data_IF_988426886758
#
_entry.id   IF_988426886758
#
_cell.length_a   1.000
_cell.length_b   1.000
_cell.length_c   1.000
_cell.angle_alpha   90.00
_cell.angle_beta   90.00
_cell.angle_gamma   90.00
#
_symmetry.space_group_name_H-M   'P 1'
#
loop_
_entity.id
_entity.type
_entity.pdbx_description
1 polymer ?
#
# COMPACT_ATOMS: atom_id res chain seq x y z
N UNK A 1 32.14 15.58 7.15
CA UNK A 1 31.37 16.54 6.26
C UNK A 1 32.00 16.80 4.91
N UNK A 2 31.41 16.50 3.66
CA UNK A 2 31.86 16.34 2.60
C UNK A 2 30.91 17.63 1.93
N UNK A 3 31.30 18.62 1.04
CA UNK A 3 30.53 19.40 -0.04
C UNK A 3 30.56 18.10 -1.09
N UNK A 4 28.72 18.72 -1.89
CA UNK A 4 28.73 17.73 -3.01
C UNK A 4 28.99 18.91 -4.03
N UNK A 5 28.61 18.10 -5.06
CA UNK A 5 28.54 19.43 -6.96
C UNK A 5 27.89 20.17 -6.53
N UNK A 6 26.67 19.59 -5.97
CA UNK A 6 25.54 20.69 -6.28
C UNK A 6 24.98 21.76 -5.23
N UNK A 7 25.19 22.95 -5.09
CA UNK A 7 25.25 24.03 -4.82
C UNK A 7 24.47 23.81 -3.20
N UNK A 8 25.04 24.13 -1.86
CA UNK A 8 24.01 24.33 -0.97
C UNK A 8 24.17 22.28 -0.70
N UNK A 9 24.51 21.60 -0.59
CA UNK A 9 24.41 20.00 -0.70
C UNK A 9 25.37 19.84 0.17
N UNK A 10 24.97 18.93 1.48
CA UNK A 10 26.30 18.57 1.90
C UNK A 10 26.22 17.16 2.53
N UNK A 11 27.06 15.96 2.15
CA UNK A 11 27.17 14.97 2.87
C UNK A 11 27.53 15.00 4.85
N UNK A 12 27.21 14.37 5.62
CA UNK A 12 27.51 14.24 6.74
C UNK A 12 27.73 12.75 7.19
N UNK A 13 28.79 12.17 7.28
CA UNK A 13 29.12 11.08 7.80
C UNK A 13 29.04 10.84 9.50
N UNK A 14 29.14 9.75 9.60
CA UNK A 14 29.16 9.23 11.24
C UNK A 14 29.35 7.50 11.25
N UNK A 15 29.93 7.44 12.32
CA UNK A 15 30.82 6.29 12.47
C UNK A 15 29.77 5.55 13.37
N UNK A 16 29.10 4.21 12.87
CA UNK A 16 28.21 3.26 12.89
C UNK A 16 28.62 2.42 14.53
N UNK A 17 27.96 2.33 15.95
CA UNK A 17 28.89 1.07 16.37
C UNK A 17 27.80 0.00 16.40
N UNK A 18 27.58 -0.63 15.05
CA UNK A 18 27.43 -1.72 14.92
C UNK A 18 25.98 -1.96 15.28
N UNK A 19 25.15 -0.89 15.31
CA UNK A 19 23.36 -0.35 15.15
C UNK A 19 22.92 -0.97 13.70
N UNK A 20 21.99 -1.66 14.16
CA UNK A 20 20.84 -2.18 12.52
C UNK A 20 20.31 -0.82 12.23
N UNK A 21 20.39 -0.21 11.43
CA UNK A 21 19.91 1.20 11.12
C UNK A 21 19.51 1.10 9.32
N UNK A 22 17.72 1.21 9.55
CA UNK A 22 17.52 1.22 8.28
C UNK A 22 17.56 3.01 7.05
N UNK A 23 17.64 2.67 5.64
CA UNK A 23 17.64 4.23 4.90
C UNK A 23 16.53 4.66 4.85
N UNK A 24 16.42 5.65 4.74
CA UNK A 24 15.26 6.97 4.53
C UNK A 24 15.67 7.91 3.64
N UNK A 25 14.49 8.62 3.08
CA UNK A 25 14.57 9.60 2.27
C UNK A 25 13.97 10.62 3.04
N UNK A 26 13.34 10.70 4.31
CA UNK A 26 12.56 11.43 4.71
C UNK A 26 13.14 11.20 6.47
N UNK A 27 14.09 11.68 6.70
CA UNK A 27 14.69 11.81 8.47
C UNK A 27 13.91 12.96 9.25
N UNK A 28 13.01 12.52 10.19
CA UNK A 28 12.27 13.71 11.02
C UNK A 28 11.18 13.77 9.95
N UNK A 29 11.16 13.93 9.16
CA UNK A 29 10.26 14.44 8.64
C UNK A 29 10.73 15.67 7.72
N UNK A 30 11.78 16.17 7.72
CA UNK A 30 12.53 17.11 6.97
C UNK A 30 13.29 17.29 5.63
N UNK A 31 12.97 16.25 4.40
CA UNK A 31 13.75 15.81 3.81
C UNK A 31 14.74 14.93 3.79
N UNK A 32 15.40 15.06 5.11
CA UNK A 32 16.65 15.11 4.76
C UNK A 32 17.27 13.12 4.43
N UNK A 33 17.79 12.76 3.77
CA UNK A 33 18.29 11.24 3.32
C UNK A 33 19.26 10.76 4.12
N UNK A 34 18.45 9.61 5.02
CA UNK A 34 19.47 8.79 5.64
C UNK A 34 19.99 7.68 4.85
N UNK A 35 21.51 7.33 4.46
CA UNK A 35 21.98 6.00 3.91
C UNK A 35 22.87 5.43 4.81
N UNK A 36 22.33 3.97 5.26
CA UNK A 36 22.73 3.02 6.31
C UNK A 36 23.51 1.74 5.50
N UNK A 37 24.11 1.16 6.31
CA UNK A 37 25.04 -0.26 5.00
C UNK A 37 23.93 -0.38 4.54
N UNK A 38 24.83 -1.07 3.15
CA UNK A 38 24.64 -1.22 1.79
C UNK A 38 23.86 -0.70 0.97
N UNK A 39 23.67 0.62 0.99
CA UNK A 39 23.15 1.62 -0.04
C UNK A 39 24.53 2.26 -0.70
N UNK A 40 24.38 2.89 -1.75
CA UNK A 40 25.68 3.74 -2.74
C UNK A 40 25.47 5.02 -2.11
N UNK A 41 26.90 5.45 -1.68
CA UNK A 41 26.70 6.84 -1.69
C UNK A 41 28.54 7.16 -2.05
N UNK A 42 28.23 8.55 -2.93
CA UNK A 42 29.83 8.95 -3.65
C UNK A 42 30.55 9.24 -2.28
N UNK A 43 31.68 8.66 -2.17
CA UNK A 43 32.46 9.19 -0.83
C UNK A 43 33.43 9.55 -1.03
N UNK A 44 34.42 10.38 -0.49
CA UNK A 44 36.10 10.92 -0.92
C UNK A 44 36.83 9.55 -0.76
N UNK A 45 37.97 9.84 -2.03
CA UNK A 45 38.13 10.72 -2.95
C UNK A 45 37.74 10.30 -3.86
N UNK A 46 36.29 10.47 -4.33
CA UNK A 46 35.99 10.01 -5.96
C UNK A 46 35.90 10.92 -6.49
N UNK A 47 35.73 11.08 -7.68
CA UNK A 47 35.83 12.55 -8.74
C UNK A 47 35.09 12.21 -10.12
N UNK A 48 33.63 12.92 -10.07
CA UNK A 48 32.83 13.01 -10.96
C UNK A 48 32.18 14.48 -11.42
N UNK A 49 32.57 14.45 -12.95
CA UNK A 49 32.38 15.23 -14.05
C UNK A 49 33.12 16.62 -13.30
N UNK A 50 34.41 16.43 -13.31
CA UNK A 50 35.67 17.62 -12.82
C UNK A 50 35.61 17.69 -11.41
N UNK A 51 34.95 17.16 -10.49
CA UNK A 51 34.24 17.83 -9.40
C UNK A 51 35.34 16.55 -8.47
N UNK A 52 36.28 17.09 -7.15
CA UNK A 52 36.35 16.13 -6.42
C UNK A 52 36.23 16.21 -4.95
N UNK A 53 35.45 15.05 -4.80
CA UNK A 53 35.16 14.87 -3.15
C UNK A 53 35.94 14.92 -2.19
N UNK A 54 36.04 16.06 -1.61
CA UNK A 54 36.92 16.05 -0.23
C UNK A 54 36.38 15.77 1.24
N UNK A 55 37.31 15.16 2.37
CA UNK A 55 36.63 15.07 3.59
C UNK A 55 36.97 16.65 3.85
N UNK A 56 36.02 17.67 4.41
CA UNK A 56 36.54 18.65 4.93
C UNK A 56 36.39 18.43 6.67
N UNK A 57 36.00 17.25 7.28
CA UNK A 57 36.53 16.60 8.35
C UNK A 57 36.88 15.37 8.05
N UNK A 58 37.92 15.48 8.64
CA UNK A 58 38.91 13.69 8.39
C UNK A 58 37.89 12.70 9.06
N UNK A 59 38.16 11.83 8.35
CA UNK A 59 37.34 10.08 8.75
C UNK A 59 37.68 10.10 10.46
N UNK A 60 39.09 10.11 10.64
CA UNK A 60 39.74 10.19 12.27
C UNK A 60 38.53 11.00 13.60
N UNK A 61 38.01 11.80 12.79
CA UNK A 61 37.79 13.12 13.47
C UNK A 61 35.84 12.83 13.26
N UNK A 62 35.41 11.99 12.62
CA UNK A 62 34.06 12.03 12.58
C UNK A 62 33.22 10.99 14.42
N UNK A 63 32.09 11.90 14.41
CA UNK A 63 31.65 11.65 15.57
C UNK A 63 30.65 10.61 15.63
N UNK A 64 30.10 9.94 16.19
CA UNK A 64 29.37 8.86 16.52
C UNK A 64 28.35 9.39 16.47
N UNK A 65 27.09 8.36 15.36
CA UNK A 65 25.98 8.99 15.00
C UNK A 65 24.99 9.05 15.93
N UNK A 66 24.44 10.48 16.38
CA UNK A 66 23.08 10.98 17.43
C UNK A 66 22.04 9.71 17.96
N UNK A 67 22.38 9.68 19.12
CA UNK A 67 21.57 9.02 19.90
C UNK A 67 19.76 8.96 19.15
N UNK A 68 19.25 10.28 19.44
CA UNK A 68 18.38 10.30 18.58
C UNK A 68 17.64 9.58 17.49
N UNK A 69 18.81 9.55 16.42
CA UNK A 69 18.92 8.91 15.24
C UNK A 69 18.73 7.37 15.51
N UNK A 70 19.39 6.75 16.21
CA UNK A 70 19.56 5.31 16.43
C UNK A 70 18.67 4.70 16.80
N UNK A 71 17.88 6.47 18.06
CA UNK A 71 16.03 5.66 18.83
C UNK A 71 14.92 5.79 17.75
N UNK A 72 15.01 6.57 17.08
CA UNK A 72 13.94 7.15 15.93
C UNK A 72 14.40 5.72 14.48
N UNK A 73 15.51 5.13 14.24
CA UNK A 73 15.49 3.97 13.82
C UNK A 73 15.24 2.83 14.04
N UNK A 74 15.75 3.04 15.17
CA UNK A 74 15.78 1.51 16.11
C UNK A 74 14.15 1.21 16.52
N UNK A 75 12.90 2.11 16.59
CA UNK A 75 11.78 2.17 16.12
C UNK A 75 11.30 1.83 15.01
N UNK A 76 10.15 0.40 14.89
CA UNK A 76 9.89 -0.23 13.78
C UNK A 76 9.58 1.12 13.09
N UNK A 77 9.27 1.82 11.78
CA UNK A 77 8.58 2.24 10.73
C UNK A 77 6.63 2.42 11.07
N UNK A 78 6.49 2.21 11.77
CA UNK A 78 5.27 2.43 12.63
C UNK A 78 4.96 4.06 13.02
N UNK A 79 4.33 4.97 12.45
CA UNK A 79 3.46 6.08 12.63
C UNK A 79 3.34 5.93 14.37
N UNK A 80 3.91 6.28 14.79
CA UNK A 80 3.78 6.54 16.54
C UNK A 80 2.66 7.84 16.91
N UNK A 81 1.81 8.78 16.28
CA UNK A 81 1.90 9.53 17.19
C UNK A 81 1.66 9.05 18.74
N UNK A 82 2.25 10.02 19.41
CA UNK A 82 2.58 9.67 21.23
C UNK A 82 1.30 10.41 21.86
N UNK A 83 0.51 9.04 21.94
CA UNK A 83 -0.75 9.49 23.03
C UNK A 83 0.53 8.88 24.46
N UNK A 84 -0.24 10.12 25.49
CA UNK A 84 0.08 10.77 26.53
C UNK A 84 -0.11 9.26 27.39
N UNK A 85 0.88 9.12 28.75
CA UNK A 85 0.53 8.32 29.62
C UNK A 85 0.02 8.53 30.95
N UNK A 86 -1.03 7.65 31.14
CA UNK A 86 -1.76 7.88 32.43
C UNK A 86 -1.27 7.19 33.28
N UNK A 87 -0.78 7.37 34.81
CA UNK A 87 -0.22 6.42 35.86
C UNK A 87 -0.85 5.24 36.30
N UNK A 88 -0.40 4.43 36.81
CA UNK A 88 -0.68 2.68 37.64
C UNK A 88 -0.46 1.65 36.37
N UNK A 89 0.34 0.75 36.86
CA UNK A 89 0.99 0.12 35.78
C UNK A 89 0.15 -0.97 35.40
N UNK A 90 -0.27 -2.05 34.46
CA UNK A 90 -0.93 -2.96 33.87
C UNK A 90 -2.35 -2.62 33.22
N UNK A 91 -2.15 -2.39 31.77
CA UNK A 91 -3.62 -2.51 31.03
C UNK A 91 -2.96 -3.35 29.65
N UNK A 92 -3.50 -4.51 29.96
CA UNK A 92 -3.66 -4.74 28.10
C UNK A 92 -4.39 -3.97 27.68
N UNK A 93 -3.89 -3.11 26.61
CA UNK A 93 -4.49 -2.87 25.45
C UNK A 93 -5.73 -3.06 24.46
N UNK A 94 -6.49 -2.89 25.28
CA UNK A 94 -7.72 -2.92 23.89
C UNK A 94 -7.59 -2.20 22.69
N UNK A 95 -8.17 -2.90 21.76
CA UNK A 95 -7.98 -2.02 20.42
C UNK A 95 -6.61 -1.33 19.98
N UNK A 96 -5.67 -2.86 19.45
CA UNK A 96 -4.75 -2.69 18.35
C UNK A 96 -5.46 -2.20 17.16
N UNK A 97 -6.06 -1.00 16.43
CA UNK A 97 -6.08 -1.11 15.20
C UNK A 97 -5.07 -1.61 14.31
N UNK A 98 -4.96 -2.71 13.70
CA UNK A 98 -4.05 -3.56 12.31
C UNK A 98 -3.59 -1.83 11.54
N UNK A 99 -2.78 -1.49 11.76
CA UNK A 99 -1.77 0.06 10.86
C UNK A 99 -2.10 -1.38 9.88
N UNK A 100 -2.76 -0.86 8.54
CA UNK A 100 -3.16 -2.04 7.87
C UNK A 100 -2.03 -1.30 7.18
N UNK A 101 -1.26 -2.74 6.38
CA UNK A 101 -0.32 -2.76 6.20
C UNK A 101 0.14 -1.95 4.49
N UNK A 102 1.03 -1.69 4.36
CA UNK A 102 2.01 -0.62 3.22
C UNK A 102 1.00 -1.69 1.89
N UNK A 103 0.31 -1.66 0.91
CA UNK A 103 -0.33 -2.19 -0.33
C UNK A 103 0.82 -2.07 -1.34
N UNK A 104 1.23 -3.04 -2.25
CA UNK A 104 1.94 -2.77 -2.91
C UNK A 104 1.09 -2.37 -4.80
N UNK A 105 0.22 -1.39 -4.17
CA UNK A 105 -0.32 -0.94 -5.35
C UNK A 105 -1.55 -1.40 -6.34
N UNK A 106 -2.86 -1.94 -5.82
CA UNK A 106 -3.56 -2.15 -6.19
C UNK A 106 -4.88 -2.36 -5.22
N UNK A 107 -5.76 -0.72 -4.55
CA UNK A 107 -5.88 -0.90 -3.20
C UNK A 107 -7.39 -1.76 -3.61
N UNK A 108 -7.65 -3.14 -3.25
CA UNK A 108 -9.01 -4.02 -3.53
C UNK A 108 -9.75 -4.27 -1.90
N UNK A 109 -10.70 -3.43 -2.37
CA UNK A 109 -11.65 -3.32 -1.01
C UNK A 109 -12.22 -4.53 -0.05
N UNK A 110 -12.39 -5.50 -0.59
CA UNK A 110 -12.61 -6.79 -0.11
C UNK A 110 -11.24 -7.33 1.40
N UNK A 111 -10.15 -6.88 0.79
CA UNK A 111 -9.22 -7.03 1.51
C UNK A 111 -9.30 -6.09 2.93
N UNK A 112 -9.51 -4.95 2.40
CA UNK A 112 -9.64 -3.84 3.68
C UNK A 112 -10.94 -4.08 5.02
N UNK A 113 -12.26 -4.59 4.09
CA UNK A 113 -13.68 -5.31 4.78
C UNK A 113 -13.01 -5.97 5.76
N UNK A 114 -11.85 -7.44 5.00
CA UNK A 114 -11.92 -8.02 5.97
C UNK A 114 -11.15 -8.18 7.14
N UNK A 115 -10.14 -6.91 6.64
CA UNK A 115 -9.05 -6.31 7.75
C UNK A 115 -9.78 -5.63 8.78
N UNK A 116 -10.45 -5.47 9.03
CA UNK A 116 -11.61 -4.05 9.29
C UNK A 116 -12.33 -4.28 10.12
N UNK A 117 -12.65 -5.61 9.82
CA UNK A 117 -14.39 -6.23 9.95
C UNK A 117 -13.85 -7.61 11.77
N UNK A 118 -14.80 -7.62 12.77
CA UNK A 118 -14.83 -9.11 13.56
C UNK A 118 -15.29 -10.10 12.88
N UNK A 119 -14.82 -10.79 12.59
CA UNK A 119 -14.95 -12.15 11.90
C UNK A 119 -15.50 -13.02 12.86
N UNK A 120 -16.80 -13.42 12.43
CA UNK A 120 -17.52 -14.28 13.44
C UNK A 120 -17.29 -15.88 13.69
N UNK A 121 -17.62 -16.63 14.47
CA UNK A 121 -17.76 -18.18 14.27
C UNK A 121 -18.15 -18.52 12.63
N UNK A 122 -17.56 -19.37 12.28
CA UNK A 122 -17.90 -19.68 10.84
C UNK A 122 -17.79 -19.04 9.32
N UNK A 123 -16.84 -17.95 9.43
CA UNK A 123 -16.70 -17.22 8.53
C UNK A 123 -15.58 -16.83 8.90
N UNK A 124 -14.38 -17.44 9.79
CA UNK A 124 -13.26 -16.75 10.29
C UNK A 124 -12.05 -17.50 9.00
N UNK A 125 -12.39 -18.87 9.09
CA UNK A 125 -11.67 -19.59 8.24
C UNK A 125 -11.94 -19.23 6.86
N UNK A 126 -12.53 -19.40 6.05
CA UNK A 126 -12.55 -18.85 4.94
C UNK A 126 -12.14 -17.41 4.61
N UNK A 127 -12.41 -16.50 5.70
CA UNK A 127 -12.05 -15.12 5.43
C UNK A 127 -10.47 -15.00 5.62
N UNK A 128 -9.96 -15.91 6.25
CA UNK A 128 -8.26 -15.39 6.29
C UNK A 128 -7.66 -16.20 5.67
N UNK A 129 -8.44 -17.59 5.13
CA UNK A 129 -7.98 -18.14 4.07
C UNK A 129 -8.10 -17.11 2.32
N UNK A 130 -9.25 -16.89 2.33
CA UNK A 130 -9.18 -15.60 0.99
C UNK A 130 -8.52 -14.60 1.60
N UNK A 131 -7.99 -13.98 2.63
CA UNK A 131 -7.21 -12.48 3.19
C UNK A 131 -5.82 -13.18 2.60
N UNK A 132 -5.16 -14.36 2.88
CA UNK A 132 -3.78 -14.99 2.73
C UNK A 132 -3.79 -15.04 1.42
N UNK A 133 -4.78 -15.41 0.57
CA UNK A 133 -4.09 -15.91 -1.12
C UNK A 133 -4.50 -13.89 -2.23
N UNK A 134 -5.50 -13.54 -1.57
CA UNK A 134 -5.69 -12.41 -2.15
C UNK A 134 -4.13 -11.72 -1.69
N UNK A 135 -3.35 -11.50 -0.50
CA UNK A 135 -2.28 -10.78 -0.41
C UNK A 135 -1.08 -11.21 -1.01
N UNK A 136 -0.83 -12.72 -1.45
CA UNK A 136 -0.57 -13.29 -2.34
C UNK A 136 -0.27 -13.08 -3.81
N UNK A 137 -1.51 -12.88 -4.01
CA UNK A 137 -2.04 -12.71 -5.67
C UNK A 137 -1.40 -11.12 -5.76
N UNK A 138 -1.99 -10.57 -4.84
CA UNK A 138 -0.94 -9.17 -4.55
C UNK A 138 0.41 -8.56 -4.14
N UNK A 139 1.35 -10.05 -4.94
CA UNK A 139 2.76 -9.80 -4.97
C UNK A 139 2.96 -9.44 -3.52
N UNK A 140 2.97 -9.84 -2.63
CA UNK A 140 3.28 -9.95 -1.00
C UNK A 140 4.04 -10.76 -1.09
N UNK A 141 5.32 -10.95 -0.30
CA UNK A 141 6.22 -11.97 0.03
C UNK A 141 5.41 -13.14 1.03
N UNK A 142 5.64 -14.25 1.21
CA UNK A 142 4.53 -15.37 1.35
C UNK A 142 4.63 -15.27 2.99
N UNK A 143 6.16 -15.12 3.72
CA UNK A 143 6.26 -14.81 4.81
C UNK A 143 5.21 -13.32 5.80
N UNK A 144 5.49 -11.97 4.71
CA UNK A 144 4.59 -11.10 5.28
C UNK A 144 2.83 -11.62 4.96
N UNK A 145 2.65 -12.09 4.22
CA UNK A 145 1.63 -12.69 3.49
C UNK A 145 1.05 -13.96 5.05
N UNK A 146 1.30 -13.88 5.59
CA UNK A 146 1.09 -14.85 7.26
C UNK A 146 1.29 -14.32 7.98
N UNK A 147 2.06 -13.49 8.17
CA UNK A 147 2.38 -12.38 9.50
C UNK A 147 1.32 -11.46 9.55
N UNK A 148 0.59 -11.31 8.50
CA UNK A 148 -0.60 -10.42 8.25
C UNK A 148 -1.94 -10.78 8.89
N UNK A 149 -2.04 -12.22 8.55
CA UNK A 149 -3.01 -13.15 8.74
C UNK A 149 -3.10 -13.47 10.13
N UNK A 150 -1.50 -13.77 10.56
CA UNK A 150 -1.46 -14.43 12.24
C UNK A 150 -2.30 -12.83 12.60
N UNK A 151 -1.71 -12.07 12.41
CA UNK A 151 -2.07 -10.58 13.23
C UNK A 151 -3.73 -10.49 13.06
N UNK A 152 -4.20 -11.03 12.07
CA UNK A 152 -5.63 -10.63 12.02
C UNK A 152 -6.02 -11.70 12.67
N UNK A 153 -5.54 -12.52 12.81
CA UNK A 153 -6.45 -13.62 13.33
C UNK A 153 -6.35 -13.51 15.03
N UNK A 154 -5.09 -13.23 15.59
CA UNK A 154 -4.99 -12.46 16.90
C UNK A 154 -6.21 -11.53 17.43
N UNK A 155 -6.22 -10.77 16.38
CA UNK A 155 -7.38 -9.70 16.33
C UNK A 155 -8.32 -10.09 17.22
N UNK A 156 -9.21 -11.19 16.47
CA UNK A 156 -10.58 -11.38 16.72
C UNK A 156 -10.74 -11.63 18.09
N UNK A 157 -12.12 -11.59 18.34
CA UNK A 157 -12.27 -12.57 19.72
C UNK A 157 -11.96 -13.70 20.28
N UNK A 158 -12.63 -14.55 19.26
CA UNK A 158 -12.37 -16.14 19.16
C UNK A 158 -11.05 -16.12 18.17
N UNK A 159 -10.08 -16.21 18.23
CA UNK A 159 -8.57 -16.62 17.03
C UNK A 159 -9.09 -18.13 16.82
N UNK A 160 -8.29 -18.68 15.79
CA UNK A 160 -8.40 -19.85 14.95
C UNK A 160 -7.12 -20.27 15.90
N UNK A 161 -7.00 -21.80 16.20
CA UNK A 161 -6.11 -22.39 16.58
C UNK A 161 -4.45 -22.38 15.68
N UNK A 162 -3.07 -22.33 16.07
CA UNK A 162 -2.25 -22.86 15.51
C UNK A 162 -2.33 -23.80 13.91
N UNK A 163 -3.30 -25.03 14.80
CA UNK A 163 -3.61 -26.42 13.67
C UNK A 163 -4.48 -25.92 12.90
N UNK A 164 -5.50 -25.04 12.82
CA UNK A 164 -6.42 -24.45 11.79
C UNK A 164 -5.63 -23.10 11.12
N UNK A 165 -5.21 -22.37 11.77
CA UNK A 165 -4.06 -21.31 10.87
C UNK A 165 -3.34 -22.25 9.99
N UNK A 166 -2.81 -23.20 10.44
CA UNK A 166 -1.65 -24.16 9.18
C UNK A 166 -2.20 -24.60 8.13
N UNK A 167 -3.93 -25.35 8.33
CA UNK A 167 -4.75 -25.25 6.97
C UNK A 167 -4.60 -24.04 6.26
N UNK A 168 -4.86 -23.21 6.84
CA UNK A 168 -5.15 -21.38 5.99
C UNK A 168 -3.91 -20.99 4.97
N UNK A 169 -2.63 -21.92 5.55
CA UNK A 169 -1.96 -21.31 4.68
C UNK A 169 -1.04 -22.47 3.54
N UNK A 170 -1.93 -24.03 4.04
CA UNK A 170 -1.68 -25.19 2.90
C UNK A 170 -1.11 -24.69 1.29
N UNK A 171 -2.55 -23.81 1.03
CA UNK A 171 -2.42 -23.79 -0.45
C UNK A 171 -2.33 -22.56 -1.23
N UNK A 172 -2.10 -22.72 -2.20
CA UNK A 172 -1.80 -20.86 -3.10
C UNK A 172 -2.96 -21.12 -4.03
N UNK A 173 -3.84 -20.26 -4.00
CA UNK A 173 -5.12 -20.26 -4.66
C UNK A 173 -5.42 -18.97 -5.49
N UNK A 174 -5.45 -18.82 -6.36
CA UNK A 174 -5.59 -17.78 -7.56
C UNK A 174 -7.59 -17.32 -7.22
N UNK A 175 -7.57 -16.57 -6.67
CA UNK A 175 -9.40 -16.32 -6.32
C UNK A 175 -9.79 -15.59 -7.08
N UNK A 176 -11.22 -15.72 -7.83
CA UNK A 176 -11.91 -15.16 -8.47
C UNK A 176 -12.75 -13.88 -7.52
N UNK A 177 -13.11 -12.97 -8.28
CA UNK A 177 -14.21 -11.84 -7.59
C UNK A 177 -15.28 -12.63 -7.32
N UNK A 178 -15.62 -13.30 -7.91
CA UNK A 178 -17.27 -14.33 -7.74
C UNK A 178 -16.80 -15.45 -6.61
N UNK A 179 -15.78 -15.93 -6.55
CA UNK A 179 -15.64 -17.12 -5.50
C UNK A 179 -15.65 -15.99 -4.00
N UNK A 180 -15.03 -15.01 -4.24
CA UNK A 180 -15.24 -14.61 -3.02
C UNK A 180 -16.25 -13.87 -2.54
N UNK A 181 -16.84 -13.24 -3.76
CA UNK A 181 -18.69 -13.04 -3.23
C UNK A 181 -19.32 -14.17 -2.48
N UNK A 182 -19.61 -15.54 -3.36
CA UNK A 182 -19.86 -16.25 -2.81
C UNK A 182 -19.28 -17.24 -1.65
N UNK A 183 -18.33 -16.81 -1.14
CA UNK A 183 -17.34 -17.31 0.17
C UNK A 183 -17.95 -16.41 1.03
N UNK A 184 -18.32 -14.95 1.24
CA UNK A 184 -18.14 -13.93 1.88
C UNK A 184 -18.88 -13.30 1.64
N UNK A 185 -20.48 -13.40 2.07
CA UNK A 185 -21.49 -12.70 1.90
C UNK A 185 -21.89 -11.42 1.73
N UNK A 186 -20.64 -10.84 2.80
CA UNK A 186 -20.66 -9.55 3.75
C UNK A 186 -19.61 -8.64 2.85
N UNK A 187 -18.73 -9.31 1.66
CA UNK A 187 -18.20 -8.30 0.64
C UNK A 187 -19.07 -7.75 0.22
N UNK A 188 -19.03 -5.87 0.38
CA UNK A 188 -19.32 -5.23 -0.35
C UNK A 188 -18.98 -4.79 -1.49
N UNK A 189 -18.79 -5.19 -3.07
CA UNK A 189 -18.31 -4.97 -3.78
C UNK A 189 -17.63 -3.43 -4.89
N UNK A 190 -19.27 -2.51 -4.57
CA UNK A 190 -19.35 -1.56 -5.09
C UNK A 190 -18.61 -0.66 -5.18
N UNK A 191 -18.27 -0.22 -4.15
CA UNK A 191 -16.39 0.52 -3.72
C UNK A 191 -15.46 0.25 -4.06
N UNK A 192 -15.64 -1.29 -4.99
CA UNK A 192 -14.10 -1.52 -5.11
C UNK A 192 -13.89 -1.35 -6.20
N UNK A 193 -12.30 -0.25 -6.99
CA UNK A 193 -11.90 0.51 -7.83
C UNK A 193 -11.63 -0.92 -9.04
N UNK A 194 -11.45 -2.27 -8.52
CA UNK A 194 -11.07 -3.21 -9.06
C UNK A 194 -11.93 -4.57 -9.17
N UNK A 195 -13.53 -4.07 -9.49
CA UNK A 195 -14.95 -4.80 -9.88
C UNK A 195 -14.71 -5.22 -11.28
N UNK A 196 -13.91 -4.63 -11.62
CA UNK A 196 -13.26 -5.45 -13.22
C UNK A 196 -12.08 -5.48 -13.24
N UNK A 197 -11.73 -5.96 -14.35
CA UNK A 197 -10.12 -6.61 -14.33
C UNK A 197 -9.17 -5.26 -15.29
N UNK A 198 -8.67 -4.81 -14.08
CA UNK A 198 -7.84 -3.86 -14.26
C UNK A 198 -7.98 -2.55 -13.79
N UNK A 199 -9.40 -2.34 -12.67
CA UNK A 199 -10.06 -1.23 -12.61
C UNK A 199 -10.91 -0.65 -13.82
N UNK A 200 -11.20 -1.05 -14.39
CA UNK A 200 -12.08 -0.64 -15.85
C UNK A 200 -12.59 -1.41 -16.63
N UNK A 201 -13.69 -1.55 -17.06
CA UNK A 201 -14.89 -1.97 -17.85
C UNK A 201 -14.24 -2.30 -19.14
N UNK A 202 -13.52 -3.72 -19.29
CA UNK A 202 -12.61 -4.00 -20.47
C UNK A 202 -13.86 -4.01 -21.93
N UNK A 203 -13.44 -3.32 -22.49
CA UNK A 203 -14.69 -3.50 -24.18
C UNK A 203 -14.76 -4.90 -24.71
N UNK A 204 -14.30 -6.08 -23.87
CA UNK A 204 -14.65 -7.09 -24.04
C UNK A 204 -15.85 -7.45 -23.20
N UNK A 205 -16.23 -6.77 -22.15
CA UNK A 205 -17.17 -7.28 -21.38
C UNK A 205 -18.79 -7.27 -21.78
N UNK A 206 -19.50 -8.03 -21.61
CA UNK A 206 -20.60 -8.73 -21.87
C UNK A 206 -21.79 -7.44 -22.29
N UNK A 207 -21.52 -6.24 -21.15
CA UNK A 207 -22.59 -5.23 -20.93
C UNK A 207 -22.49 -4.25 -22.12
N UNK A 208 -20.67 -4.00 -22.10
CA UNK A 208 -20.44 -3.72 -23.48
C UNK A 208 -20.81 -3.82 -24.86
N UNK A 209 -20.66 -5.12 -24.97
CA UNK A 209 -20.82 -5.87 -25.97
C UNK A 209 -22.55 -5.45 -26.27
N UNK A 210 -23.06 -5.83 -25.34
CA UNK A 210 -24.82 -5.70 -25.50
C UNK A 210 -25.10 -4.21 -25.52
N UNK A 211 -24.51 -3.07 -24.79
CA UNK A 211 -25.02 -2.02 -24.69
C UNK A 211 -25.11 -1.43 -26.93
N UNK A 212 -23.80 -2.34 -27.56
CA UNK A 212 -23.52 -2.09 -28.94
C UNK A 212 -24.43 -2.69 -29.46
N UNK A 213 -25.24 -3.46 -29.23
CA UNK A 213 -26.48 -4.40 -29.64
C UNK A 213 -27.46 -3.59 -29.50
N UNK A 214 -27.77 -2.50 -29.06
CA UNK A 214 -29.26 -2.32 -28.30
C UNK A 214 -29.72 -1.66 -29.43
N UNK A 215 -31.47 -1.82 -29.89
CA UNK A 215 -31.33 -0.77 -31.30
C UNK A 215 -32.12 0.27 -30.84
N UNK A 216 -31.91 1.65 -31.32
CA UNK A 216 -32.60 2.74 -30.89
C UNK A 216 -31.86 3.78 -30.58
N UNK A 217 -30.11 3.65 -30.55
CA UNK A 217 -29.60 4.26 -29.89
C UNK A 217 -28.06 4.65 -31.13
N UNK A 218 -27.62 5.60 -31.52
CA UNK A 218 -26.58 6.25 -32.07
C UNK A 218 -24.97 5.56 -31.40
N UNK A 219 -24.49 5.46 -32.88
CA UNK A 219 -23.28 5.18 -32.30
C UNK A 219 -23.09 6.00 -30.96
N UNK A 220 -23.18 7.50 -30.88
CA UNK A 220 -22.69 8.44 -30.44
C UNK A 220 -23.27 7.99 -29.06
N UNK A 221 -24.39 8.41 -28.96
CA UNK A 221 -25.26 7.54 -27.65
C UNK A 221 -25.14 6.21 -27.01
N UNK A 222 -24.09 5.38 -27.89
CA UNK A 222 -23.29 3.77 -27.33
C UNK A 222 -22.15 4.31 -26.77
N UNK A 223 -21.69 5.26 -27.26
CA UNK A 223 -20.50 5.47 -26.83
C UNK A 223 -20.11 6.13 -24.91
N UNK A 224 -21.18 7.17 -25.58
CA UNK A 224 -21.40 8.16 -24.18
C UNK A 224 -21.82 7.19 -22.95
N UNK A 225 -22.92 6.75 -23.24
CA UNK A 225 -23.29 5.02 -22.39
C UNK A 225 -22.23 4.54 -21.73
N UNK A 226 -21.59 3.55 -22.89
CA UNK A 226 -19.87 3.07 -22.24
C UNK A 226 -19.36 4.08 -21.80
N UNK A 227 -19.03 5.04 -21.69
CA UNK A 227 -18.13 6.26 -21.03
C UNK A 227 -19.23 6.32 -20.02
N UNK A 228 -20.02 6.49 -19.29
CA UNK A 228 -20.71 6.98 -17.94
C UNK A 228 -20.56 5.32 -17.40
N UNK A 229 -20.59 4.07 -17.43
CA UNK A 229 -21.06 2.81 -17.46
C UNK A 229 -19.35 3.16 -16.94
N UNK A 230 -18.57 3.04 -17.25
CA UNK A 230 -17.03 2.52 -17.41
C UNK A 230 -16.13 3.82 -16.87
N UNK A 231 -15.83 4.66 -17.35
CA UNK A 231 -14.65 5.62 -16.82
C UNK A 231 -15.23 6.41 -15.89
N UNK A 232 -16.72 7.19 -15.63
CA UNK A 232 -17.65 7.71 -14.82
C UNK A 232 -18.41 6.86 -14.13
N UNK A 233 -18.03 5.92 -13.44
CA UNK A 233 -19.14 4.64 -13.07
C UNK A 233 -19.26 5.19 -11.55
N UNK A 234 -20.64 5.32 -11.54
CA UNK A 234 -20.43 5.91 -9.98
C UNK A 234 -20.43 7.53 -9.02
N UNK A 235 -20.02 7.88 -10.39
CA UNK A 235 -19.35 9.72 -10.48
C UNK A 235 -20.83 10.44 -10.92
N UNK A 236 -20.83 11.69 -10.34
CA UNK A 236 -21.53 13.00 -10.53
C UNK A 236 -20.57 13.29 -11.78
N UNK A 237 -20.75 13.70 -12.66
CA UNK A 237 -20.14 14.17 -14.20
C UNK A 237 -21.20 15.23 -14.61
N UNK A 238 -20.08 16.38 -15.26
CA UNK A 238 -20.86 17.35 -15.84
C UNK A 238 -20.64 17.08 -17.42
N UNK A 239 -21.66 17.90 -18.18
CA UNK A 239 -21.39 17.14 -19.85
C UNK A 239 -20.50 17.89 -20.79
N UNK A 240 -19.73 19.25 -19.65
CA UNK A 240 -18.27 19.38 -20.33
C UNK A 240 -17.01 18.49 -19.87
N UNK A 241 -17.49 17.87 -18.47
CA UNK A 241 -16.39 16.50 -18.05
C UNK A 241 -15.85 15.27 -19.05
N UNK A 242 -17.35 14.97 -19.30
CA UNK A 242 -17.65 13.73 -20.43
C UNK A 242 -17.31 14.26 -22.10
N UNK A 243 -17.10 15.35 -22.45
CA UNK A 243 -16.98 15.80 -23.81
C UNK A 243 -15.46 15.89 -23.82
N UNK A 244 -14.73 16.41 -22.85
CA UNK A 244 -13.05 16.47 -22.56
C UNK A 244 -12.52 15.19 -22.34
N UNK A 245 -13.25 14.09 -22.14
CA UNK A 245 -13.18 13.33 -21.85
C UNK A 245 -12.95 11.93 -23.19
N UNK A 246 -13.92 12.51 -23.84
CA UNK A 246 -14.35 11.63 -25.11
C UNK A 246 -13.96 12.36 -26.36
N UNK A 247 -12.91 13.28 -26.27
CA UNK A 247 -12.58 14.25 -27.02
C UNK A 247 -13.45 14.76 -28.10
N UNK A 248 -14.51 15.30 -27.66
CA UNK A 248 -16.13 15.91 -28.22
C UNK A 248 -15.93 17.22 -28.19
N UNK A 249 -17.32 18.04 -29.05
CA UNK A 249 -18.03 18.95 -28.40
C UNK A 249 -18.67 18.33 -27.24
N UNK A 250 -19.12 19.79 -26.61
CA UNK A 250 -19.87 19.43 -25.55
C UNK A 250 -21.21 19.72 -26.07
N UNK A 251 -21.58 20.41 -27.31
CA UNK A 251 -22.65 20.28 -27.56
C UNK A 251 -22.98 19.28 -28.26
N UNK A 252 -22.13 18.00 -28.47
CA UNK A 252 -22.20 16.84 -29.12
C UNK A 252 -22.66 15.84 -27.99
N UNK A 253 -22.73 15.87 -26.91
CA UNK A 253 -23.00 15.03 -25.47
C UNK A 253 -23.95 15.80 -24.67
N UNK A 254 -24.90 17.37 -24.81
CA UNK A 254 -25.91 17.73 -24.30
C UNK A 254 -27.33 17.22 -25.47
#
# INVERSE_FOLDING_TARGET
>A
RVKTKRPFRYHFYFSNNEHKIGSTKNLFGLGIELKANGNYVVAPPSKIDNFTYHFEIPLSKIKPLPDKIINESLLPRMGIKEGKQAPGGVEYRRGRVLSLPRYNGQDRYCMKQILGRELRLGERDNSLFILYNLLLQNKNRSDHAKQITILKNNSLSKPLTDQELKKVFRKRYKLKCSKVRETLPFIECDKCRFKFKGGVLGMGNILVKNIRKLPGLTNTERGIACLLGTVFDGEEVTISGIALKAKMDYRTVE
#
